data_IF_109106529149
#
_entry.id   IF_109106529149
#
_cell.length_a   1.000
_cell.length_b   1.000
_cell.length_c   1.000
_cell.angle_alpha   90.00
_cell.angle_beta   90.00
_cell.angle_gamma   90.00
#
_symmetry.space_group_name_H-M   'P 1'
#
loop_
_entity.id
_entity.type
_entity.pdbx_description
1 polymer ?
#
# COMPACT_ATOMS: atom_id res chain seq x y z
N UNK A 1 -12.77 22.02 5.16
CA UNK A 1 -13.85 20.92 4.65
C UNK A 1 -14.93 21.51 5.94
N UNK A 2 -14.55 22.41 6.95
CA UNK A 2 -15.93 22.58 8.20
C UNK A 2 -16.77 20.98 8.81
N UNK A 3 -15.85 20.08 9.03
CA UNK A 3 -16.18 18.75 10.00
C UNK A 3 -16.08 19.05 11.30
N UNK A 4 -17.17 18.17 11.94
CA UNK A 4 -17.32 18.11 13.73
C UNK A 4 -16.00 17.32 13.82
N UNK A 5 -14.94 17.69 14.79
CA UNK A 5 -13.99 16.95 15.00
C UNK A 5 -14.05 16.81 16.57
N UNK A 6 -15.15 16.80 16.96
CA UNK A 6 -15.16 16.97 18.05
C UNK A 6 -15.09 14.93 19.09
N UNK A 7 -15.76 14.54 17.86
CA UNK A 7 -16.16 13.25 18.42
C UNK A 7 -15.96 12.34 16.91
N UNK A 8 -15.07 10.90 17.85
CA UNK A 8 -14.97 10.05 16.57
C UNK A 8 -15.58 9.51 15.58
N UNK A 9 -17.04 9.51 15.83
CA UNK A 9 -18.27 8.86 14.91
C UNK A 9 -18.84 9.60 13.71
N UNK A 10 -18.51 10.92 14.05
CA UNK A 10 -18.79 11.60 12.55
C UNK A 10 -17.34 11.55 11.21
N UNK A 11 -16.44 10.46 11.85
CA UNK A 11 -15.72 9.61 10.65
C UNK A 11 -14.77 11.01 10.55
N UNK A 12 -14.55 12.20 11.02
CA UNK A 12 -14.34 13.48 10.39
C UNK A 12 -12.44 13.07 10.08
N UNK A 13 -11.85 12.06 10.39
CA UNK A 13 -10.40 11.73 10.01
C UNK A 13 -10.51 10.96 8.82
N UNK A 14 -11.25 9.83 8.83
CA UNK A 14 -11.53 9.09 7.12
C UNK A 14 -12.12 10.30 6.36
N UNK A 15 -12.75 11.15 6.47
CA UNK A 15 -13.34 12.19 5.30
C UNK A 15 -12.00 12.78 4.95
N UNK A 16 -11.16 13.73 6.05
CA UNK A 16 -9.86 14.24 6.09
C UNK A 16 -9.12 13.31 5.10
N UNK A 17 -8.54 12.18 5.41
CA UNK A 17 -7.67 11.62 4.56
C UNK A 17 -8.27 10.60 3.19
N UNK A 18 -9.32 10.99 2.98
CA UNK A 18 -9.69 10.37 1.98
C UNK A 18 -9.41 11.80 0.72
N UNK A 19 -10.01 13.18 1.21
CA UNK A 19 -9.19 14.10 0.67
C UNK A 19 -7.94 14.43 0.71
N UNK A 20 -7.37 14.09 1.19
CA UNK A 20 -5.71 14.49 1.28
C UNK A 20 -5.47 13.08 -0.12
N UNK A 21 -5.88 12.41 -0.16
CA UNK A 21 -5.32 11.36 -0.40
C UNK A 21 -5.16 11.68 -2.48
N UNK A 22 -6.95 12.20 -2.80
CA UNK A 22 -7.01 13.17 -3.48
C UNK A 22 -6.54 13.66 -4.02
N UNK A 23 -6.12 14.73 -3.48
CA UNK A 23 -5.45 15.94 -3.58
C UNK A 23 -4.00 15.65 -3.74
N UNK A 24 -3.01 15.05 -3.76
CA UNK A 24 -1.87 14.04 -3.79
C UNK A 24 -2.43 13.61 -4.91
N UNK A 25 -2.58 12.77 -5.10
CA UNK A 25 -2.95 12.22 -6.84
C UNK A 25 -3.50 13.03 -8.00
N UNK A 26 -4.24 14.08 -7.75
CA UNK A 26 -4.63 15.06 -8.85
C UNK A 26 -3.33 15.94 -8.74
N UNK A 27 -2.73 16.39 -7.82
CA UNK A 27 -1.05 17.31 -8.07
C UNK A 27 -0.29 16.78 -8.96
N UNK A 28 0.25 15.13 -8.38
CA UNK A 28 1.05 14.63 -9.05
C UNK A 28 0.65 14.15 -10.56
N UNK A 29 -0.70 14.14 -10.98
CA UNK A 29 -1.00 14.16 -12.47
C UNK A 29 -0.90 15.59 -13.20
N UNK A 30 -1.42 16.43 -11.99
CA UNK A 30 -1.45 18.01 -12.74
C UNK A 30 0.09 18.18 -13.30
N UNK A 31 0.96 17.67 -12.38
CA UNK A 31 2.14 17.92 -12.84
C UNK A 31 3.19 17.08 -13.93
N UNK A 32 2.52 16.41 -14.39
CA UNK A 32 3.07 14.96 -14.89
C UNK A 32 3.68 14.55 -14.63
N UNK A 33 3.82 14.09 -13.46
CA UNK A 33 4.70 13.05 -12.06
C UNK A 33 3.90 11.60 -11.76
N UNK A 34 4.95 10.61 -12.74
CA UNK A 34 3.81 9.24 -12.27
C UNK A 34 3.69 8.85 -10.68
N UNK A 35 2.46 8.75 -10.47
CA UNK A 35 2.14 8.09 -9.28
C UNK A 35 1.06 6.97 -10.24
N UNK A 36 0.86 6.31 -8.56
CA UNK A 36 -0.46 5.33 -9.05
C UNK A 36 -1.16 5.20 -7.33
N UNK A 37 -2.59 5.12 -8.03
CA UNK A 37 -3.38 4.94 -6.72
C UNK A 37 -3.25 3.22 -6.02
N UNK A 38 -3.66 3.10 -4.98
CA UNK A 38 -3.85 1.94 -3.95
C UNK A 38 -4.63 0.97 -4.90
N UNK A 39 -5.77 1.08 -5.40
CA UNK A 39 -6.62 0.66 -6.04
C UNK A 39 -6.35 -0.31 -7.22
N UNK A 40 -5.63 0.72 -8.28
CA UNK A 40 -4.54 0.61 -9.47
C UNK A 40 -3.60 -0.41 -9.12
N UNK A 41 -3.04 0.07 -7.83
CA UNK A 41 -1.68 -0.76 -8.07
C UNK A 41 -1.91 -2.19 -7.35
N UNK A 42 -3.43 -2.11 -6.66
CA UNK A 42 -3.51 -3.74 -5.86
C UNK A 42 -3.54 -4.59 -7.01
N UNK A 43 -4.70 -3.91 -7.84
CA UNK A 43 -5.17 -4.92 -9.13
C UNK A 43 -3.91 -5.35 -10.22
N UNK A 44 -3.18 -4.38 -10.15
CA UNK A 44 -1.51 -4.62 -10.55
C UNK A 44 -0.94 -5.92 -10.46
N UNK A 45 -1.08 -6.00 -8.58
CA UNK A 45 -0.52 -7.07 -7.94
C UNK A 45 -0.96 -7.99 -7.91
N UNK A 46 -2.28 -8.13 -8.40
CA UNK A 46 -3.39 -9.39 -8.23
C UNK A 46 -2.58 -9.88 -9.45
N UNK A 47 -2.45 -8.98 -11.02
CA UNK A 47 -1.99 -9.88 -12.01
C UNK A 47 -0.87 -10.39 -11.74
N UNK A 48 0.03 -9.93 -11.27
CA UNK A 48 1.31 -10.03 -10.77
C UNK A 48 1.91 -11.26 -10.14
N UNK A 49 0.76 -11.44 -9.39
CA UNK A 49 0.75 -12.96 -8.15
C UNK A 49 -0.09 -13.65 -9.48
N UNK A 50 -0.71 -13.70 -10.49
CA UNK A 50 -1.69 -15.11 -11.13
C UNK A 50 0.10 -14.96 -11.80
N UNK A 51 0.58 -14.57 -12.29
CA UNK A 51 2.09 -14.80 -13.08
C UNK A 51 2.70 -15.52 -12.11
N UNK A 52 3.14 -14.98 -11.40
CA UNK A 52 4.21 -15.49 -10.50
C UNK A 52 3.86 -17.08 -10.40
N UNK A 53 3.02 -17.17 -9.82
CA UNK A 53 1.58 -18.68 -9.35
C UNK A 53 1.95 -19.47 -10.86
N UNK A 54 1.72 -18.92 -11.45
CA UNK A 54 1.25 -19.53 -12.95
C UNK A 54 2.93 -20.17 -13.90
N UNK A 55 4.04 -19.29 -13.67
CA UNK A 55 5.24 -19.57 -14.53
C UNK A 55 6.26 -19.74 -13.17
N UNK A 56 6.06 -20.07 -11.84
CA UNK A 56 7.32 -20.24 -10.80
C UNK A 56 6.55 -21.06 -9.42
N UNK A 57 5.16 -20.95 -9.79
CA UNK A 57 4.55 -22.08 -8.60
C UNK A 57 4.59 -21.43 -7.38
N UNK A 58 4.53 -19.57 -7.02
CA UNK A 58 4.64 -19.20 -6.08
C UNK A 58 4.90 -17.48 -6.35
N UNK A 59 4.16 -16.62 -5.27
CA UNK A 59 4.84 -15.58 -4.92
C UNK A 59 5.05 -14.83 -3.37
N UNK A 60 5.98 -14.96 -2.83
CA UNK A 60 6.53 -14.87 -1.74
C UNK A 60 5.70 -13.08 -1.59
N UNK A 61 4.71 -12.98 -0.71
CA UNK A 61 4.33 -11.75 -0.33
C UNK A 61 3.74 -11.80 1.23
N UNK A 62 4.07 -10.62 1.49
CA UNK A 62 3.58 -9.92 3.19
C UNK A 62 2.23 -8.92 3.29
N UNK A 63 1.65 -10.10 3.33
CA UNK A 63 -0.32 -9.39 3.52
C UNK A 63 -0.07 -8.15 4.30
N UNK A 64 0.34 -7.88 5.57
CA UNK A 64 0.52 -6.78 6.59
C UNK A 64 1.00 -5.57 5.61
N UNK A 65 1.61 -5.69 4.62
CA UNK A 65 2.45 -4.25 3.92
C UNK A 65 2.02 -4.13 2.46
N UNK A 66 1.54 -5.45 1.96
CA UNK A 66 0.98 -5.04 0.70
C UNK A 66 -0.88 -4.48 0.54
N UNK A 67 -1.54 -4.50 1.88
CA UNK A 67 -3.24 -4.02 1.45
C UNK A 67 -2.70 -2.58 2.35
N UNK A 68 -3.23 -1.70 1.34
CA UNK A 68 -3.39 -0.45 1.83
C UNK A 68 -4.03 0.23 2.85
N UNK A 69 -3.35 0.76 3.48
CA UNK A 69 -3.46 1.34 4.79
C UNK A 69 -4.81 2.37 5.25
N UNK A 70 -5.27 2.78 3.99
CA UNK A 70 -6.93 3.43 3.45
C UNK A 70 -7.26 2.16 2.48
N UNK A 71 -8.49 2.45 2.82
CA UNK A 71 -9.79 1.47 2.19
C UNK A 71 -9.14 0.16 1.70
N UNK A 72 -8.73 -0.46 2.92
CA UNK A 72 -8.14 -2.18 2.59
C UNK A 72 -9.03 -3.08 1.97
N UNK A 73 -9.87 -3.29 3.07
CA UNK A 73 -11.16 -4.41 2.76
C UNK A 73 -11.84 -4.12 0.99
N UNK A 74 -11.79 -2.26 0.34
CA UNK A 74 -11.85 -2.96 -0.69
C UNK A 74 -11.14 -2.39 -2.02
N UNK A 75 -10.30 -3.29 -1.44
CA UNK A 75 -9.04 -3.52 -2.12
C UNK A 75 -8.63 -5.01 -2.85
N UNK A 76 -8.97 -5.65 -4.10
CA UNK A 76 -8.73 -7.04 -3.93
C UNK A 76 -7.20 -7.99 -3.03
N UNK A 77 -6.64 -7.30 -2.93
CA UNK A 77 -6.02 -7.99 -2.23
C UNK A 77 -5.82 -8.26 -0.71
N UNK A 78 -6.67 -7.63 -0.33
CA UNK A 78 -7.03 -7.91 1.59
C UNK A 78 -7.52 -9.03 1.35
N UNK A 79 -8.42 -9.71 0.12
CA UNK A 79 -8.99 -10.84 0.42
C UNK A 79 -8.54 -12.26 0.02
N UNK A 80 -7.12 -11.70 -0.76
CA UNK A 80 -6.19 -13.03 -1.12
C UNK A 80 -5.27 -13.53 -0.18
N UNK A 81 -5.72 -14.80 0.24
CA UNK A 81 -3.93 -15.46 1.05
C UNK A 81 -3.40 -15.43 0.72
N UNK A 82 -2.05 -15.12 1.33
CA UNK A 82 -0.33 -14.90 1.00
C UNK A 82 0.09 -15.56 1.62
N UNK A 83 1.31 -16.44 1.39
CA UNK A 83 2.53 -16.72 1.65
C UNK A 83 3.70 -16.02 1.73
N UNK A 84 4.08 -15.72 3.55
CA UNK A 84 5.46 -15.29 3.44
C UNK A 84 6.54 -15.79 3.62
N UNK A 85 7.71 -15.90 2.46
CA UNK A 85 8.72 -16.12 3.01
C UNK A 85 9.78 -16.37 1.94
N UNK A 86 11.36 -15.88 2.64
CA UNK A 86 12.39 -15.29 1.95
C UNK A 86 13.06 -16.19 1.17
N UNK A 87 13.33 -15.34 0.14
CA UNK A 87 14.30 -16.20 -1.20
C UNK A 87 15.64 -14.88 -1.26
N UNK A 88 16.58 -15.78 -1.67
CA UNK A 88 18.02 -14.89 -2.09
C UNK A 88 17.90 -14.94 -4.11
N UNK A 89 18.66 -14.00 -4.03
CA UNK A 89 18.98 -13.02 -3.99
C UNK A 89 17.65 -12.06 -3.58
N UNK A 90 17.89 -11.22 -1.97
CA UNK A 90 16.96 -10.43 -1.65
C UNK A 90 17.07 -8.90 -1.11
N UNK A 91 16.17 -8.23 -0.40
CA UNK A 91 16.65 -7.04 0.33
C UNK A 91 16.65 -7.23 1.96
N UNK A 92 17.70 -6.28 2.87
CA UNK A 92 17.78 -7.02 3.70
C UNK A 92 17.51 -5.59 4.75
N UNK A 93 17.18 -5.37 5.67
CA UNK A 93 17.36 -4.11 6.48
C UNK A 93 18.71 -4.49 6.99
N UNK A 94 19.33 -2.72 7.42
CA UNK A 94 20.19 -2.49 7.88
C UNK A 94 20.16 -1.95 8.90
N UNK A 95 21.20 -2.09 9.61
CA UNK A 95 21.30 -1.29 11.01
C UNK A 95 21.79 0.29 10.49
N UNK A 96 21.00 1.21 11.21
CA UNK A 96 20.91 2.42 10.70
C UNK A 96 22.91 2.91 11.22
N UNK A 97 23.44 3.80 9.89
CA UNK A 97 24.22 3.84 10.09
C UNK A 97 25.19 4.74 11.49
N UNK A 98 24.37 5.30 12.00
CA UNK A 98 24.41 6.35 13.60
C UNK A 98 24.87 5.41 14.75
N UNK A 99 24.42 4.20 14.47
CA UNK A 99 25.00 3.34 15.78
C UNK A 99 25.97 3.00 15.50
N UNK A 100 27.00 2.85 14.49
CA UNK A 100 28.41 2.74 14.66
C UNK A 100 29.21 3.98 14.56
N UNK A 101 29.09 5.06 15.67
CA UNK A 101 29.39 6.40 15.49
C UNK A 101 29.98 6.35 16.52
N UNK A 102 29.84 5.40 17.99
CA UNK A 102 29.92 5.48 19.39
C UNK A 102 31.30 4.66 19.58
#
# INVERSE_FOLDING_TARGET
MGLDTRTPITLWKDKAMVEANLAVLHSFQQKGVTIVDHHTASESFMKHLENEVRLRNGCPADWVWIVPPLSGSATPVFHQEMALYYLKPSYEYQVGQQKYSL
#
